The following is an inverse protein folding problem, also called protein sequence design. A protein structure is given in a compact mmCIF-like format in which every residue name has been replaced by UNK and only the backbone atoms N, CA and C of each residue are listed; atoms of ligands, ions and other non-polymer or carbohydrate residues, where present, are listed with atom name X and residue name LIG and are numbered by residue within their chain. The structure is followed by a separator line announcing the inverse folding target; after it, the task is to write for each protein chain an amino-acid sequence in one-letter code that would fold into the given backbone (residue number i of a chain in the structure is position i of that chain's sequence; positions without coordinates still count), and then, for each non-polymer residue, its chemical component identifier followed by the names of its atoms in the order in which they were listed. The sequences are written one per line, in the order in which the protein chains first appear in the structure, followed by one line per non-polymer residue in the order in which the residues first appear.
data_IF_982747475297
#
_entry.id   IF_982747475297
#
_cell.length_a   1.000
_cell.length_b   1.000
_cell.length_c   1.000
_cell.angle_alpha   90.00
_cell.angle_beta   90.00
_cell.angle_gamma   90.00
#
_symmetry.space_group_name_H-M   'P 1'
#
loop_
_entity.id
_entity.type
_entity.pdbx_description
1 polymer ?
#
# COMPACT_ATOMS: atom_id res chain seq x y z
N UNK A 1 15.62 33.71 -24.55
CA UNK A 1 15.82 33.38 -23.25
C UNK A 1 14.73 32.48 -22.62
N UNK A 2 15.41 31.36 -23.03
CA UNK A 2 14.39 30.14 -22.88
C UNK A 2 15.19 29.46 -21.89
N UNK A 3 16.18 29.12 -21.31
CA UNK A 3 16.84 28.42 -20.60
C UNK A 3 17.07 28.39 -19.19
N UNK A 4 15.87 29.46 -18.34
CA UNK A 4 15.88 29.63 -17.26
C UNK A 4 15.43 28.92 -16.23
N UNK A 5 14.46 27.67 -17.11
CA UNK A 5 14.16 26.50 -15.67
C UNK A 5 14.40 25.07 -16.48
N UNK A 6 15.07 24.35 -15.38
CA UNK A 6 15.27 23.14 -16.00
C UNK A 6 13.49 22.40 -16.47
N UNK A 7 13.77 21.58 -17.94
CA UNK A 7 12.24 21.40 -18.06
C UNK A 7 12.00 20.37 -16.92
N UNK A 8 12.87 19.68 -15.86
CA UNK A 8 12.62 18.56 -15.18
C UNK A 8 12.29 19.63 -13.50
N UNK A 9 10.64 18.70 -13.46
CA UNK A 9 10.08 18.98 -12.01
C UNK A 9 11.23 18.05 -11.40
N UNK A 10 11.44 18.63 -10.04
CA UNK A 10 11.96 17.78 -9.15
C UNK A 10 11.01 16.57 -8.54
N UNK A 11 11.27 15.78 -8.42
CA UNK A 11 10.29 13.98 -7.48
C UNK A 11 9.69 14.72 -6.21
N UNK A 12 8.96 14.88 -6.46
CA UNK A 12 8.10 15.31 -5.22
C UNK A 12 7.63 13.90 -4.63
N UNK A 13 7.69 14.00 -3.00
CA UNK A 13 7.24 12.71 -2.80
C UNK A 13 5.70 13.60 -2.02
N UNK A 14 4.28 11.71 -1.84
CA UNK A 14 3.21 12.49 -1.79
C UNK A 14 3.09 13.04 -0.19
N UNK A 15 3.91 12.29 0.47
CA UNK A 15 4.30 12.36 1.82
C UNK A 15 4.99 13.83 2.48
N UNK A 16 5.51 14.65 1.18
CA UNK A 16 6.62 15.56 2.01
C UNK A 16 6.02 16.90 2.31
N UNK A 17 6.08 17.30 3.57
CA UNK A 17 5.35 18.35 4.30
C UNK A 17 4.16 18.21 5.05
N UNK A 18 3.49 17.29 4.69
CA UNK A 18 2.27 16.29 4.97
C UNK A 18 1.91 15.79 5.82
N UNK A 19 2.99 15.23 6.63
CA UNK A 19 2.90 14.47 7.69
C UNK A 19 3.77 14.94 8.79
N UNK A 20 2.90 15.40 9.70
CA UNK A 20 3.85 15.81 10.92
C UNK A 20 4.79 14.71 12.11
N UNK A 21 5.17 15.44 12.91
CA UNK A 21 5.82 14.40 13.96
C UNK A 21 5.13 13.99 14.33
N UNK A 22 3.99 14.35 15.03
CA UNK A 22 2.31 13.90 15.41
C UNK A 22 1.52 13.80 14.70
N UNK A 23 1.72 12.79 13.66
CA UNK A 23 0.68 12.58 13.08
C UNK A 23 0.58 10.50 13.54
N UNK A 24 -0.52 10.17 12.91
CA UNK A 24 -0.11 8.76 13.01
C UNK A 24 0.86 7.78 12.71
N UNK A 25 1.47 6.92 13.69
CA UNK A 25 2.41 6.31 13.28
C UNK A 25 2.38 5.22 12.14
N UNK A 26 1.02 4.91 11.62
CA UNK A 26 1.34 4.08 10.55
C UNK A 26 1.31 5.40 9.36
N UNK A 27 1.51 6.73 9.79
CA UNK A 27 1.34 7.57 8.31
C UNK A 27 2.60 7.81 8.74
N UNK A 28 3.65 7.71 9.13
CA UNK A 28 4.87 8.65 9.74
C UNK A 28 5.89 6.82 9.05
N UNK A 29 5.05 5.79 9.14
CA UNK A 29 6.02 4.92 8.93
C UNK A 29 5.60 4.46 7.30
N UNK A 30 4.09 5.09 6.88
CA UNK A 30 4.28 5.28 5.34
C UNK A 30 4.84 5.96 4.38
N UNK A 31 5.29 7.29 5.24
CA UNK A 31 5.65 8.64 4.73
C UNK A 31 7.49 8.34 4.43
N UNK A 32 7.99 7.56 5.83
CA UNK A 32 9.58 7.25 5.74
C UNK A 32 9.73 5.93 4.43
N UNK A 33 8.96 5.10 3.86
CA UNK A 33 8.80 4.24 2.97
C UNK A 33 8.95 4.45 1.61
N UNK A 34 7.85 5.37 1.53
CA UNK A 34 7.48 6.28 0.34
C UNK A 34 8.55 6.31 -0.84
N UNK A 35 9.55 7.30 -0.59
CA UNK A 35 10.61 7.10 -1.34
C UNK A 35 11.36 5.80 -1.82
N UNK A 36 11.75 4.79 -0.91
CA UNK A 36 12.60 3.73 -0.80
C UNK A 36 11.39 2.71 -1.91
N UNK A 37 9.89 2.67 -1.67
CA UNK A 37 9.37 1.79 -2.74
C UNK A 37 9.26 2.53 -3.92
N UNK A 38 9.20 3.76 -4.27
CA UNK A 38 9.20 4.19 -5.72
C UNK A 38 10.61 4.24 -6.20
N UNK A 39 11.37 3.89 -5.69
CA UNK A 39 12.78 3.80 -6.20
C UNK A 39 13.01 2.34 -6.61
N UNK A 40 12.31 1.54 -5.62
CA UNK A 40 12.16 -0.04 -5.59
C UNK A 40 13.25 -0.30 -5.03
N UNK A 41 13.62 0.26 -4.08
CA UNK A 41 14.84 -0.13 -3.14
C UNK A 41 14.26 -1.25 -1.74
N UNK A 42 13.10 -0.29 -1.41
CA UNK A 42 12.14 -1.15 -0.28
C UNK A 42 11.10 -1.39 -1.72
N UNK A 43 10.53 -2.75 -0.76
CA UNK A 43 8.59 -3.55 -1.22
C UNK A 43 8.11 -3.27 -0.23
N UNK A 44 6.76 -2.87 -0.13
CA UNK A 44 5.91 -3.19 0.91
C UNK A 44 4.79 -3.46 0.90
N UNK A 45 4.35 -4.91 1.35
CA UNK A 45 3.11 -5.21 1.55
C UNK A 45 2.08 -4.65 2.86
N UNK A 46 0.87 -3.66 2.50
CA UNK A 46 0.19 -3.48 3.45
C UNK A 46 -0.95 -3.93 3.78
N UNK A 47 -0.84 -4.60 5.04
CA UNK A 47 -2.44 -5.38 5.38
C UNK A 47 -3.09 -4.27 6.52
N UNK A 48 -4.17 -4.05 5.55
CA UNK A 48 -5.32 -2.97 6.30
C UNK A 48 -6.81 -3.69 7.07
N UNK A 49 -7.24 -3.19 8.20
CA UNK A 49 -8.52 -3.85 8.21
C UNK A 49 -9.32 -2.74 8.74
N UNK A 50 -10.42 -1.82 8.13
CA UNK A 50 -11.24 -0.95 8.56
C UNK A 50 -12.85 -1.33 8.12
N UNK A 51 -13.34 -0.26 8.45
CA UNK A 51 -14.73 -0.05 8.41
C UNK A 51 -15.01 0.74 7.08
N UNK A 52 -15.84 0.19 6.09
CA UNK A 52 -16.60 1.50 4.88
C UNK A 52 -17.24 2.33 5.87
N UNK A 53 -17.46 3.56 5.17
CA UNK A 53 -19.05 4.49 5.57
C UNK A 53 -20.13 4.04 6.20
N UNK A 54 -20.74 2.86 5.72
CA UNK A 54 -21.58 2.12 6.10
C UNK A 54 -21.79 0.84 7.30
N UNK A 55 -20.33 1.26 7.98
CA UNK A 55 -19.74 0.55 8.99
C UNK A 55 -19.29 -1.39 8.58
N UNK A 56 -19.44 -1.25 7.21
CA UNK A 56 -19.12 -2.61 6.80
C UNK A 56 -17.82 -2.83 6.77
N UNK A 57 -17.11 -3.97 7.71
CA UNK A 57 -16.15 -4.35 8.03
C UNK A 57 -15.28 -5.11 6.74
N UNK A 58 -13.68 -4.47 6.46
CA UNK A 58 -13.31 -4.92 5.08
C UNK A 58 -11.79 -5.30 5.30
N UNK A 59 -11.28 -6.12 4.71
CA UNK A 59 -10.21 -5.96 4.76
C UNK A 59 -9.14 -6.46 3.62
N UNK A 60 -7.71 -6.03 3.42
CA UNK A 60 -7.17 -7.09 2.38
C UNK A 60 -5.41 -6.39 1.95
N UNK A 61 -5.09 -6.80 1.42
CA UNK A 61 -3.45 -6.61 1.30
C UNK A 61 -2.69 -6.04 0.16
N UNK A 62 -2.30 -4.63 0.52
CA UNK A 62 -1.92 -3.25 -0.59
C UNK A 62 -0.85 -3.37 -1.08
N UNK A 63 -0.23 -3.88 -2.23
CA UNK A 63 1.01 -3.63 -2.67
C UNK A 63 1.14 -2.33 -2.62
N UNK A 64 2.03 -1.68 -1.96
CA UNK A 64 2.38 -0.01 -1.46
C UNK A 64 2.87 0.54 -2.64
N UNK A 65 4.18 -0.02 -3.43
CA UNK A 65 4.22 0.91 -4.98
C UNK A 65 3.48 0.88 -5.45
N UNK A 66 2.39 0.12 -6.06
CA UNK A 66 1.61 -0.49 -6.91
C UNK A 66 0.42 1.01 -7.17
N UNK A 67 0.04 1.16 -5.61
CA UNK A 67 -1.20 2.03 -5.02
C UNK A 67 0.01 3.41 -4.97
N UNK A 68 0.55 3.48 -4.53
CA UNK A 68 1.37 5.01 -4.98
C UNK A 68 1.65 5.36 -6.73
N UNK A 69 1.84 4.09 -7.33
CA UNK A 69 1.38 5.03 -8.74
C UNK A 69 0.22 4.73 -9.31
N UNK A 70 -0.90 4.23 -8.60
CA UNK A 70 -2.71 4.00 -9.40
C UNK A 70 -2.83 5.09 -8.88
N UNK A 71 -2.86 5.77 -7.35
CA UNK A 71 -3.89 6.83 -6.85
C UNK A 71 -2.64 8.01 -6.31
N UNK A 72 -3.06 9.35 -6.46
CA UNK A 72 -2.80 10.54 -5.58
C UNK A 72 -2.96 9.92 -4.14
N UNK A 73 -2.24 10.02 -3.17
CA UNK A 73 -1.36 9.95 -1.65
C UNK A 73 -1.89 10.69 -1.25
N UNK A 74 -1.77 12.46 -1.66
CA UNK A 74 -1.22 13.75 -1.00
C UNK A 74 -2.65 13.71 0.39
N UNK A 75 -3.57 13.20 -0.42
CA UNK A 75 -4.79 13.49 0.73
C UNK A 75 -4.83 12.53 1.71
N UNK A 76 -4.45 11.39 1.50
CA UNK A 76 -4.10 10.19 2.57
C UNK A 76 -2.78 10.49 3.76
N UNK A 77 -1.89 11.27 3.21
CA UNK A 77 -0.58 11.70 3.97
C UNK A 77 -1.45 13.18 5.30
N UNK A 78 -2.46 13.66 4.42
CA UNK A 78 -2.97 14.57 5.70
C UNK A 78 -3.68 14.09 6.75
N UNK A 79 -3.73 13.07 6.54
CA UNK A 79 -4.37 12.06 7.77
C UNK A 79 -5.79 12.45 8.42
N UNK A 80 -5.82 13.00 9.88
CA UNK A 80 -6.50 13.47 10.17
C UNK A 80 -7.54 14.65 9.81
N UNK A 81 -6.65 15.61 8.97
CA UNK A 81 -6.98 16.91 8.20
C UNK A 81 -7.11 16.90 7.22
N UNK A 82 -7.19 15.18 6.53
CA UNK A 82 -7.61 14.91 5.16
C UNK A 82 -9.06 14.45 4.94
N UNK A 83 -9.38 14.53 4.17
CA UNK A 83 -10.62 13.86 3.31
C UNK A 83 -10.73 12.39 3.03
N UNK A 84 -9.38 11.98 2.66
CA UNK A 84 -9.19 10.34 2.49
C UNK A 84 -8.99 9.78 3.02
N UNK A 85 -9.35 8.61 3.73
CA UNK A 85 -8.50 7.70 4.44
C UNK A 85 -8.05 6.10 3.48
N UNK A 86 -7.14 5.34 3.79
CA UNK A 86 -6.59 4.60 3.05
C UNK A 86 -7.69 3.15 3.45
N UNK A 87 -8.30 2.58 2.35
CA UNK A 87 -9.03 1.68 2.35
C UNK A 87 -8.81 0.76 1.36
N UNK A 88 -8.75 -0.59 1.60
CA UNK A 88 -8.58 -2.01 1.04
C UNK A 88 -9.79 -1.48 -0.80
N UNK A 89 -8.98 -1.88 -1.56
CA UNK A 89 -10.19 -2.15 -2.77
C UNK A 89 -9.93 -3.65 -2.98
N UNK A 90 -10.98 -3.59 -4.13
CA UNK A 90 -11.32 -4.92 -4.77
C UNK A 90 -10.38 -5.70 -5.85
N UNK A 91 -9.30 -4.34 -5.99
CA UNK A 91 -7.79 -4.53 -6.86
C UNK A 91 -6.69 -4.99 -6.58
N UNK A 92 -6.62 -4.41 -5.15
CA UNK A 92 -6.29 -5.22 -4.26
C UNK A 92 -4.91 -6.42 -3.99
N UNK A 93 -4.23 -6.91 -4.17
CA UNK A 93 -3.60 -8.34 -3.55
C UNK A 93 -4.40 -9.17 -3.21
N UNK A 94 -5.06 -8.67 -1.90
CA UNK A 94 -6.40 -9.57 -1.11
C UNK A 94 -7.25 -8.64 -1.16
N UNK A 95 -8.62 -9.06 -0.96
CA UNK A 95 -9.77 -8.09 -0.42
C UNK A 95 -10.86 -9.23 0.37
N UNK A 96 -11.02 -8.90 1.41
CA UNK A 96 -12.61 -9.41 2.16
C UNK A 96 -13.34 -8.65 2.24
N UNK A 97 -14.71 -9.11 2.21
CA UNK A 97 -15.62 -8.14 2.80
C UNK A 97 -16.54 -8.80 3.68
N UNK A 98 -16.35 -8.85 5.13
CA UNK A 98 -16.88 -9.53 6.09
C UNK A 98 -18.05 -9.86 6.27
N UNK A 99 -19.16 -8.66 5.69
CA UNK A 99 -20.56 -9.27 6.07
C UNK A 99 -21.21 -9.84 4.65
N UNK A 100 -20.20 -9.93 3.63
CA UNK A 100 -20.59 -11.03 2.63
C UNK A 100 -19.60 -11.84 2.00
N UNK A 101 -18.90 -12.06 3.06
CA UNK A 101 -17.89 -13.45 2.39
C UNK A 101 -16.68 -12.86 0.96
N UNK A 102 -17.66 -11.54 0.54
CA UNK A 102 -16.74 -11.77 -1.13
C UNK A 102 -14.92 -11.65 -0.56
N UNK A 103 -14.36 -12.70 -1.79
CA UNK A 103 -13.14 -12.20 -1.90
C UNK A 103 -12.65 -12.59 -2.70
N UNK A 104 -11.47 -11.55 -3.19
CA UNK A 104 -10.77 -11.00 -4.25
C UNK A 104 -9.05 -11.50 -3.84
N UNK A 105 -8.55 -12.11 -5.10
CA UNK A 105 -7.28 -12.04 -4.88
C UNK A 105 -6.23 -11.90 -6.51
N UNK A 106 -5.76 -10.55 -6.36
CA UNK A 106 -5.27 -9.99 -7.54
C UNK A 106 -3.51 -10.22 -7.86
N UNK A 107 -2.63 -10.67 -8.93
CA UNK A 107 -1.60 -10.68 -9.07
C UNK A 107 -1.72 -8.52 -8.94
N UNK A 108 -0.23 -8.09 -8.76
CA UNK A 108 0.17 -6.86 -9.35
C UNK A 108 1.51 -6.48 -10.23
N UNK A 109 1.80 -5.55 -10.54
CA UNK A 109 2.86 -5.45 -11.45
C UNK A 109 4.26 -6.13 -10.72
N UNK A 110 4.38 -6.32 -9.08
CA UNK A 110 5.27 -5.98 -8.08
C UNK A 110 5.52 -8.18 -7.36
N UNK A 111 4.31 -8.23 -7.03
CA UNK A 111 3.53 -9.54 -6.89
C UNK A 111 2.73 -10.34 -7.69
N UNK A 112 3.08 -11.55 -7.34
CA UNK A 112 2.56 -13.00 -7.85
C UNK A 112 1.22 -13.17 -6.26
N UNK A 113 0.17 -13.02 -6.88
CA UNK A 113 -0.68 -14.47 -5.24
C UNK A 113 -0.63 -15.46 -5.37
N UNK A 114 -0.37 -16.09 -4.47
CA UNK A 114 -0.55 -17.67 -4.80
C UNK A 114 -1.30 -18.12 -3.37
N UNK A 115 -2.20 -19.29 -3.55
CA UNK A 115 -3.02 -19.62 -2.58
C UNK A 115 -2.09 -21.12 -2.16
N UNK A 116 -1.81 -21.29 -0.76
CA UNK A 116 -1.25 -22.27 -0.04
C UNK A 116 -2.17 -23.20 0.65
N UNK A 117 -1.81 -24.09 0.49
CA UNK A 117 -3.03 -25.13 1.24
C UNK A 117 -3.16 -25.12 2.95
N UNK A 118 -1.73 -25.20 3.34
CA UNK A 118 -1.15 -24.63 4.82
C UNK A 118 -1.54 -23.17 5.83
N UNK A 119 -0.98 -22.95 4.29
CA UNK A 119 -0.30 -21.07 5.12
C UNK A 119 -1.44 -20.09 4.66
N UNK A 120 -2.33 -20.75 3.61
CA UNK A 120 -3.57 -19.25 3.23
C UNK A 120 -2.64 -18.51 1.91
N UNK A 121 -2.92 -17.25 2.11
CA UNK A 121 -2.65 -16.17 1.11
C UNK A 121 -1.35 -16.04 1.32
N UNK A 122 -0.51 -16.29 0.31
CA UNK A 122 1.15 -15.94 -0.08
C UNK A 122 1.02 -15.20 -1.04
N UNK A 123 2.64 -14.28 -1.19
CA UNK A 123 2.67 -13.89 -2.06
C UNK A 123 4.13 -13.44 -2.56
N UNK A 124 4.21 -13.76 -4.02
CA UNK A 124 5.62 -13.78 -4.63
C UNK A 124 6.32 -12.83 -5.02
N UNK A 125 7.36 -11.78 -4.48
CA UNK A 125 8.01 -11.37 -5.29
C UNK A 125 8.48 -11.21 -6.90
N UNK A 126 7.67 -10.62 -7.58
CA UNK A 126 8.32 -11.03 -9.36
C UNK A 126 9.63 -10.75 -9.72
N UNK A 127 10.41 -9.93 -9.17
CA UNK A 127 12.09 -9.88 -9.33
C UNK A 127 12.66 -10.77 -8.44
N UNK A 128 12.80 -10.84 -7.66
CA UNK A 128 13.89 -11.79 -6.89
C UNK A 128 13.27 -12.87 -6.18
N UNK A 129 12.03 -13.29 -6.59
CA UNK A 129 11.07 -14.91 -6.35
C UNK A 129 10.90 -14.94 -5.06
N UNK A 130 11.34 -14.20 -3.74
CA UNK A 130 11.28 -14.36 -2.62
C UNK A 130 9.50 -14.40 -2.45
N UNK A 131 8.98 -15.36 -1.47
CA UNK A 131 7.84 -15.84 -0.92
C UNK A 131 7.82 -15.05 0.25
N UNK A 132 6.84 -14.24 0.24
CA UNK A 132 5.90 -13.10 1.71
C UNK A 132 5.07 -14.15 1.90
N UNK A 133 4.82 -14.40 3.65
CA UNK A 133 4.44 -15.50 4.51
C UNK A 133 3.62 -13.58 5.39
N UNK A 134 2.13 -13.04 5.03
CA UNK A 134 1.95 -12.37 5.79
C UNK A 134 1.49 -12.47 7.05
N UNK A 135 1.38 -13.97 7.84
CA UNK A 135 1.11 -14.61 8.62
C UNK A 135 1.93 -13.94 9.97
N UNK A 136 1.95 -13.32 11.15
CA UNK A 136 2.54 -12.64 11.84
C UNK A 136 3.23 -14.02 12.69
N UNK A 137 2.52 -14.69 12.78
CA UNK A 137 3.08 -15.76 13.74
C UNK A 137 4.16 -16.50 13.02
N UNK A 138 4.67 -16.65 11.94
CA UNK A 138 5.61 -16.86 10.86
C UNK A 138 6.69 -16.12 10.56
N UNK A 139 8.21 -16.64 10.51
CA UNK A 139 8.95 -16.29 9.50
C UNK A 139 8.03 -15.42 8.32
N UNK A 140 8.25 -14.30 7.99
CA UNK A 140 7.60 -13.43 6.73
C UNK A 140 8.58 -14.00 5.15
N UNK A 141 9.08 -14.42 5.46
CA UNK A 141 10.02 -14.86 4.36
C UNK A 141 11.52 -14.44 4.06
#
# INVERSE_FOLDING_TARGET
MSYLYPPYKAYELSSEGLVEADADVFLQELSSRERANRIGVLSSIIFLRAFTRCGVEVSGFIDYTERLTKEDWKPIFKGVHGEKKLMPKRFDLGFYHWKSGDVVSNDSLNYKVLQHPQKGLIFQNRFDRKIINPDPGCEPG
#
